data_IF_152922705686
#
_entry.id   IF_152922705686
#
_cell.length_a   1.000
_cell.length_b   1.000
_cell.length_c   1.000
_cell.angle_alpha   90.00
_cell.angle_beta   90.00
_cell.angle_gamma   90.00
#
_symmetry.space_group_name_H-M   'P 1'
#
loop_
_entity.id
_entity.type
_entity.pdbx_description
1 polymer ?
#
# COMPACT_ATOMS: atom_id res chain seq x y z
N UNK A 1 20.74 3.95 4.09
CA UNK A 1 19.65 4.97 3.49
C UNK A 1 19.32 5.66 4.35
N UNK A 2 19.04 6.83 3.96
CA UNK A 2 18.25 8.13 5.06
C UNK A 2 16.72 8.21 5.24
N UNK A 3 16.59 8.87 6.72
CA UNK A 3 15.25 8.56 7.05
C UNK A 3 15.10 10.37 6.65
N UNK A 4 13.73 10.51 6.25
CA UNK A 4 13.67 11.69 5.57
C UNK A 4 11.79 11.79 6.31
N UNK A 5 11.66 12.94 6.85
CA UNK A 5 10.22 13.49 7.69
C UNK A 5 9.27 14.19 6.46
N UNK A 6 8.24 13.95 6.28
CA UNK A 6 7.18 15.04 5.14
C UNK A 6 6.49 15.19 6.02
N UNK A 7 6.23 16.07 6.68
CA UNK A 7 4.69 17.09 6.83
C UNK A 7 3.50 17.21 6.69
N UNK A 8 2.40 16.53 6.19
CA UNK A 8 1.35 17.03 5.39
C UNK A 8 -0.14 17.16 6.31
N UNK A 9 -0.48 18.58 6.43
CA UNK A 9 -0.90 18.66 7.78
C UNK A 9 -1.01 18.26 9.13
N UNK A 10 -1.62 17.34 9.64
CA UNK A 10 -0.98 17.07 11.15
C UNK A 10 -0.42 16.06 11.58
N UNK A 11 -0.15 15.32 10.10
CA UNK A 11 0.80 13.59 10.01
C UNK A 11 2.08 14.33 9.38
N UNK A 12 3.03 13.17 10.19
CA UNK A 12 4.51 13.26 9.92
C UNK A 12 4.70 11.73 9.17
N UNK A 13 4.77 11.96 7.23
CA UNK A 13 5.02 10.62 7.01
C UNK A 13 7.07 10.38 6.84
N UNK A 14 7.02 9.33 7.43
CA UNK A 14 7.79 8.48 7.27
C UNK A 14 8.73 7.90 6.00
N UNK A 15 9.77 8.32 5.47
CA UNK A 15 10.83 7.72 3.85
C UNK A 15 11.86 7.22 4.34
N UNK A 16 12.58 6.25 3.68
CA UNK A 16 13.67 5.80 3.66
C UNK A 16 13.78 5.91 2.22
N UNK A 17 15.17 6.35 2.07
CA UNK A 17 15.51 6.83 0.34
C UNK A 17 17.24 6.96 0.69
N UNK A 18 17.86 6.50 -0.78
CA UNK A 18 18.99 6.92 -1.09
C UNK A 18 19.06 8.21 -1.87
N UNK A 19 20.31 9.56 -1.53
CA UNK A 19 20.11 9.87 -2.31
C UNK A 19 21.89 9.91 -3.16
N UNK A 20 21.72 10.18 -4.45
CA UNK A 20 22.66 10.23 -5.33
C UNK A 20 22.66 11.72 -6.10
N UNK A 21 23.71 12.15 -6.69
CA UNK A 21 24.05 13.16 -7.34
C UNK A 21 23.76 12.76 -8.79
N UNK A 22 23.18 13.70 -10.17
CA UNK A 22 23.21 12.94 -11.42
C UNK A 22 24.34 13.32 -11.94
N UNK A 23 24.45 13.28 -13.49
CA UNK A 23 26.28 13.98 -13.91
C UNK A 23 25.84 15.77 -14.01
N UNK A 24 24.60 16.10 -14.02
CA UNK A 24 24.15 17.67 -13.85
C UNK A 24 24.29 17.98 -12.19
N UNK A 25 24.86 17.26 -11.14
CA UNK A 25 24.75 17.54 -9.74
C UNK A 25 23.65 17.73 -8.84
N UNK A 26 22.63 17.21 -9.53
CA UNK A 26 21.23 17.57 -8.70
C UNK A 26 20.84 16.44 -7.90
N UNK A 27 20.52 16.50 -7.25
CA UNK A 27 20.19 15.67 -6.14
C UNK A 27 18.99 14.64 -6.48
N UNK A 28 19.39 13.20 -6.89
CA UNK A 28 18.14 12.33 -7.16
C UNK A 28 18.20 11.74 -6.11
N UNK A 29 16.59 11.10 -6.21
CA UNK A 29 16.20 10.13 -5.12
C UNK A 29 16.30 8.04 -5.53
N UNK A 30 16.79 7.16 -5.02
CA UNK A 30 16.84 5.73 -5.64
C UNK A 30 15.82 5.45 -4.40
N UNK A 31 15.41 4.05 -4.64
CA UNK A 31 15.48 3.10 -3.46
C UNK A 31 14.37 3.57 -2.31
N UNK A 32 13.25 4.35 -2.78
CA UNK A 32 12.30 4.88 -1.86
C UNK A 32 11.24 3.96 -1.00
N UNK A 33 11.68 3.88 -0.17
CA UNK A 33 10.77 3.34 1.20
C UNK A 33 9.30 3.75 1.94
N UNK A 34 8.40 4.08 1.61
CA UNK A 34 7.53 4.63 3.00
C UNK A 34 7.81 3.72 4.43
N UNK A 35 8.34 4.12 5.35
CA UNK A 35 8.24 3.48 6.43
C UNK A 35 7.05 3.44 7.47
N UNK A 36 5.73 4.16 7.07
CA UNK A 36 4.80 4.95 7.90
C UNK A 36 4.55 6.26 8.28
N UNK A 37 4.17 6.39 9.72
CA UNK A 37 3.22 7.80 10.25
C UNK A 37 4.01 7.61 11.49
N UNK A 38 4.71 9.15 11.64
CA UNK A 38 5.78 9.23 12.71
C UNK A 38 4.31 10.10 14.24
N UNK A 39 3.71 9.33 14.78
CA UNK A 39 3.58 9.85 16.22
C UNK A 39 4.12 10.08 17.26
N UNK A 40 3.59 11.02 18.35
CA UNK A 40 4.03 10.76 19.53
C UNK A 40 2.92 10.36 20.38
N UNK A 41 3.76 9.33 20.68
CA UNK A 41 3.19 8.66 22.02
C UNK A 41 4.15 8.67 23.40
N UNK A 42 3.59 9.49 24.40
CA UNK A 42 3.96 9.03 26.04
C UNK A 42 5.19 9.75 25.84
N UNK A 43 5.02 11.25 24.90
CA UNK A 43 6.73 11.43 24.77
C UNK A 43 7.74 10.75 24.11
N UNK A 44 7.43 9.80 23.31
CA UNK A 44 8.61 9.31 22.52
C UNK A 44 7.83 9.53 21.11
N UNK A 45 9.11 9.40 20.23
CA UNK A 45 8.85 9.66 18.67
C UNK A 45 8.61 7.85 18.14
N UNK A 46 7.55 7.08 17.60
CA UNK A 46 7.21 6.33 17.34
C UNK A 46 6.87 6.22 15.59
N UNK A 47 7.20 5.29 15.07
CA UNK A 47 6.79 5.10 13.56
C UNK A 47 5.83 3.85 13.40
N UNK A 48 4.51 4.32 13.10
CA UNK A 48 3.11 3.24 13.09
C UNK A 48 3.64 2.77 11.35
N UNK A 49 3.96 1.87 11.04
CA UNK A 49 4.27 1.57 9.84
C UNK A 49 2.69 0.98 9.19
N UNK A 50 3.04 1.54 7.70
CA UNK A 50 1.84 1.49 7.15
C UNK A 50 1.07 -0.08 7.24
N UNK A 51 0.01 -0.15 7.20
CA UNK A 51 -0.67 -1.34 7.12
C UNK A 51 -0.44 -1.96 5.93
N UNK A 52 0.43 -3.06 5.88
CA UNK A 52 1.16 -4.36 5.17
C UNK A 52 -0.91 -4.40 4.52
N UNK A 53 -0.83 -4.38 2.36
CA UNK A 53 -1.61 -5.64 2.85
C UNK A 53 -1.03 -6.74 2.55
N UNK A 54 -1.73 -7.82 2.77
CA UNK A 54 -1.29 -9.07 1.86
C UNK A 54 -0.98 -9.45 0.83
N UNK A 55 0.63 -9.20 0.68
CA UNK A 55 1.32 -9.36 -0.35
C UNK A 55 1.91 -10.66 -0.43
N UNK A 56 1.45 -12.39 0.49
CA UNK A 56 2.06 -13.57 0.56
C UNK A 56 1.50 -14.37 -0.69
N UNK A 57 0.65 -13.70 -1.53
CA UNK A 57 0.43 -14.50 -2.64
C UNK A 57 1.06 -14.03 -4.37
N UNK A 58 1.89 -15.22 -4.97
CA UNK A 58 2.40 -14.53 -6.49
C UNK A 58 1.33 -15.84 -6.29
N UNK A 59 0.73 -15.25 -7.83
CA UNK A 59 -0.32 -15.80 -8.62
C UNK A 59 0.96 -16.41 -9.93
N UNK A 60 1.16 -18.02 -9.44
CA UNK A 60 2.42 -18.50 -10.38
C UNK A 60 1.55 -19.12 -11.72
N UNK A 61 0.50 -19.34 -11.76
CA UNK A 61 -0.10 -19.82 -12.66
C UNK A 61 -1.79 -20.03 -12.83
N UNK A 62 -2.46 -18.66 -13.94
CA UNK A 62 -3.82 -18.85 -13.89
C UNK A 62 -4.49 -20.07 -14.71
N UNK A 63 -5.05 -21.07 -13.80
CA UNK A 63 -5.20 -22.10 -14.28
C UNK A 63 -7.20 -21.20 -14.72
N UNK A 64 -7.68 -22.23 -16.46
CA UNK A 64 -8.61 -21.48 -17.04
C UNK A 64 -9.41 -20.82 -16.26
N UNK A 65 -9.88 -19.80 -17.76
CA UNK A 65 -10.77 -18.92 -17.05
C UNK A 65 -12.17 -19.22 -16.79
N UNK A 66 -12.01 -20.09 -17.16
CA UNK A 66 -13.95 -20.91 -16.45
C UNK A 66 -14.02 -21.17 -15.11
N UNK A 67 -12.80 -21.75 -14.11
CA UNK A 67 -12.98 -21.79 -13.10
C UNK A 67 -12.54 -20.54 -11.95
N UNK A 68 -11.75 -19.36 -12.64
CA UNK A 68 -11.52 -18.12 -12.01
C UNK A 68 -12.87 -17.65 -12.14
N UNK A 69 -13.75 -17.75 -13.11
CA UNK A 69 -15.27 -17.16 -13.66
C UNK A 69 -16.17 -17.94 -12.54
N UNK A 70 -16.47 -19.22 -12.02
CA UNK A 70 -17.02 -19.56 -11.09
C UNK A 70 -16.66 -19.05 -10.10
N UNK A 71 -15.63 -18.86 -9.70
CA UNK A 71 -15.09 -18.53 -8.28
C UNK A 71 -15.58 -17.26 -8.10
N UNK A 72 -15.93 -16.12 -9.03
CA UNK A 72 -15.96 -14.85 -8.74
C UNK A 72 -17.53 -14.94 -9.06
N UNK A 73 -18.58 -15.55 -9.61
CA UNK A 73 -19.89 -16.30 -9.46
C UNK A 73 -20.11 -16.59 -8.39
N UNK A 74 -19.51 -17.18 -7.60
CA UNK A 74 -19.94 -18.02 -6.34
C UNK A 74 -19.74 -16.70 -5.39
N UNK A 75 -18.76 -16.09 -5.16
CA UNK A 75 -17.97 -14.91 -4.18
C UNK A 75 -19.34 -13.44 -4.56
N UNK A 76 -19.92 -13.76 -5.86
CA UNK A 76 -20.97 -12.60 -6.12
C UNK A 76 -21.97 -12.99 -5.58
N UNK A 77 -22.84 -14.72 -5.53
CA UNK A 77 -23.69 -14.92 -5.28
C UNK A 77 -24.03 -14.79 -3.65
N UNK A 78 -22.82 -15.16 -3.28
CA UNK A 78 -22.94 -15.42 -1.52
C UNK A 78 -22.23 -13.75 -1.31
N UNK A 79 -22.65 -13.15 -1.64
CA UNK A 79 -22.58 -11.16 -1.28
C UNK A 79 -21.38 -11.05 -0.52
N UNK A 80 -20.11 -12.12 -0.67
CA UNK A 80 -18.48 -12.20 -0.38
C UNK A 80 -17.76 -10.67 -0.76
N UNK A 81 -17.93 -10.10 -1.93
CA UNK A 81 -17.37 -9.38 -2.32
C UNK A 81 -17.88 -7.94 -1.91
N UNK A 82 -19.02 -7.89 -1.82
CA UNK A 82 -19.62 -6.95 -1.19
C UNK A 82 -19.15 -6.04 0.47
N UNK A 83 -19.42 -7.22 1.15
CA UNK A 83 -18.75 -7.70 2.80
C UNK A 83 -17.04 -7.49 2.53
N UNK A 84 -16.57 -7.83 1.45
CA UNK A 84 -15.26 -7.51 2.00
C UNK A 84 -14.68 -6.21 1.36
N UNK A 85 -15.33 -5.45 0.62
CA UNK A 85 -15.61 -4.00 0.02
C UNK A 85 -16.13 -3.14 1.19
N UNK A 86 -17.62 -3.25 2.15
CA UNK A 86 -17.79 -2.72 3.32
C UNK A 86 -16.57 -3.31 4.50
N UNK A 87 -15.64 -4.06 4.73
CA UNK A 87 -14.65 -4.28 5.53
C UNK A 87 -13.34 -2.75 5.74
N UNK A 88 -13.50 -2.42 4.17
CA UNK A 88 -12.41 -1.32 3.83
C UNK A 88 -13.11 0.05 3.97
N UNK A 89 -11.86 0.27 5.05
CA UNK A 89 -12.30 1.73 5.55
C UNK A 89 -12.91 2.74 3.94
N UNK A 90 -13.75 3.55 4.08
CA UNK A 90 -14.36 3.82 3.26
C UNK A 90 -13.65 5.83 2.68
N UNK A 91 -12.33 5.52 2.13
CA UNK A 91 -11.67 6.48 1.80
C UNK A 91 -10.84 5.83 0.48
N UNK A 92 -10.98 5.59 -0.35
CA UNK A 92 -10.11 4.90 -1.55
C UNK A 92 -11.76 4.16 -2.60
N UNK A 93 -10.94 3.69 -3.58
CA UNK A 93 -11.35 2.87 -4.53
C UNK A 93 -11.73 1.92 -4.72
N UNK A 94 -12.35 1.16 -5.13
CA UNK A 94 -13.66 -0.47 -4.98
C UNK A 94 -11.83 -0.92 -5.45
N UNK A 95 -11.88 -2.30 -4.40
CA UNK A 95 -10.83 -3.10 -4.83
C UNK A 95 -10.27 -3.30 -6.14
N UNK A 96 -12.02 -4.02 -6.92
CA UNK A 96 -11.40 -4.11 -8.86
C UNK A 96 -10.76 -3.23 -8.94
N UNK A 97 -10.68 -1.94 -8.71
CA UNK A 97 -10.21 -0.94 -9.76
C UNK A 97 -8.94 -0.55 -9.31
N UNK A 98 -8.15 -0.98 -8.34
CA UNK A 98 -6.83 -0.40 -7.19
C UNK A 98 -6.12 -1.27 -8.34
N UNK A 99 -6.63 -2.86 -9.05
CA UNK A 99 -5.65 -3.70 -9.75
C UNK A 99 -5.58 -3.33 -11.61
N UNK A 100 -6.28 -2.24 -11.99
CA UNK A 100 -6.04 -1.56 -13.41
C UNK A 100 -5.20 -0.47 -13.51
N UNK A 101 -4.37 0.01 -11.56
CA UNK A 101 -3.95 1.67 -12.18
C UNK A 101 -2.38 1.17 -11.51
#
# INVERSE_FOLDING_TARGET
>A
MAKTRIRRGERIYVYERENYRDSTGKVKHRNTRYLGIEVTTNGEKQIIPPKKRFKEFEITKSVRYGDIAVLYDLFTQYGLIELLNGLIPRRGLPVGEVFAS
#
